data_IF_944713744371
#
_entry.id   IF_944713744371
#
_cell.length_a   1.000
_cell.length_b   1.000
_cell.length_c   1.000
_cell.angle_alpha   90.00
_cell.angle_beta   90.00
_cell.angle_gamma   90.00
#
_symmetry.space_group_name_H-M   'P 1'
#
loop_
_entity.id
_entity.type
_entity.pdbx_description
1 polymer ?
#
# COMPACT_ATOMS: atom_id res chain seq x y z
N UNK A 1 27.58 -8.13 73.13
CA UNK A 1 27.67 -7.26 71.68
C UNK A 1 29.03 -7.49 71.46
N UNK A 2 28.99 -8.83 69.86
CA UNK A 2 30.52 -8.89 69.20
C UNK A 2 29.98 -7.74 68.23
N UNK A 3 31.25 -7.03 68.28
CA UNK A 3 31.50 -5.80 67.20
C UNK A 3 32.42 -6.23 66.38
N UNK A 4 32.03 -5.90 64.95
CA UNK A 4 32.55 -6.71 64.05
C UNK A 4 34.04 -6.13 63.61
N UNK A 5 35.10 -6.53 63.84
CA UNK A 5 36.56 -6.09 63.71
C UNK A 5 36.60 -4.79 62.50
N UNK A 6 37.25 -3.29 62.77
CA UNK A 6 37.25 -2.89 61.56
C UNK A 6 37.93 -3.03 60.58
N UNK A 7 37.57 -3.73 59.49
CA UNK A 7 38.73 -4.26 58.02
C UNK A 7 37.80 -4.85 57.36
N UNK A 8 36.80 -5.59 58.05
CA UNK A 8 36.31 -7.12 57.63
C UNK A 8 35.33 -6.88 56.85
N UNK A 9 34.67 -5.62 56.70
CA UNK A 9 33.81 -5.08 55.19
C UNK A 9 34.40 -4.88 53.66
N UNK A 10 35.79 -4.40 54.14
CA UNK A 10 36.73 -4.15 52.67
C UNK A 10 36.94 -5.38 51.97
N UNK A 11 36.94 -6.83 52.59
CA UNK A 11 37.59 -8.46 52.25
C UNK A 11 35.80 -8.56 51.74
N UNK A 12 35.18 -8.49 52.31
CA UNK A 12 33.57 -9.12 52.11
C UNK A 12 33.10 -8.42 50.41
N UNK A 13 33.28 -7.54 50.53
CA UNK A 13 33.15 -6.50 49.18
C UNK A 13 34.16 -7.16 48.02
N UNK A 14 35.18 -7.33 48.34
CA UNK A 14 36.06 -7.91 47.23
C UNK A 14 36.24 -9.32 47.32
N UNK A 15 35.58 -10.05 47.75
CA UNK A 15 35.16 -11.48 47.13
C UNK A 15 35.17 -11.91 45.91
N UNK A 16 35.59 -12.74 45.23
CA UNK A 16 35.65 -13.49 43.69
C UNK A 16 34.19 -13.83 43.59
N UNK A 17 33.53 -14.12 45.02
CA UNK A 17 32.48 -14.57 44.72
C UNK A 17 31.27 -13.08 44.86
N UNK A 18 31.49 -12.13 45.31
CA UNK A 18 30.86 -11.06 45.25
C UNK A 18 30.84 -10.22 43.84
N UNK A 19 32.14 -10.54 43.70
CA UNK A 19 32.29 -9.82 41.81
C UNK A 19 31.64 -11.06 41.11
N UNK A 20 31.39 -11.75 40.93
CA UNK A 20 30.53 -12.78 40.15
C UNK A 20 29.18 -12.39 40.04
N UNK A 21 28.37 -12.57 41.86
CA UNK A 21 27.63 -12.04 42.19
C UNK A 21 26.87 -10.70 41.34
N UNK A 22 28.14 -9.82 41.39
CA UNK A 22 27.79 -8.53 40.73
C UNK A 22 27.71 -8.81 39.21
N UNK A 23 28.22 -8.87 38.84
CA UNK A 23 28.59 -9.57 37.00
C UNK A 23 27.03 -9.88 37.03
N UNK A 24 26.60 -11.22 37.44
CA UNK A 24 25.12 -11.69 37.10
C UNK A 24 24.24 -10.55 37.33
N UNK A 25 24.08 -9.79 38.29
CA UNK A 25 23.45 -8.56 38.52
C UNK A 25 23.17 -7.82 37.43
N UNK A 26 24.34 -6.97 37.61
CA UNK A 26 24.56 -5.92 36.09
C UNK A 26 23.84 -6.23 34.61
N UNK A 27 24.29 -7.69 34.55
CA UNK A 27 23.93 -8.73 33.23
C UNK A 27 22.78 -8.95 33.47
N UNK A 28 22.01 -9.25 34.31
CA UNK A 28 20.20 -9.27 34.27
C UNK A 28 19.82 -8.18 33.91
N UNK A 29 19.90 -6.75 35.08
CA UNK A 29 19.74 -5.66 35.33
C UNK A 29 19.76 -4.85 33.47
N UNK A 30 20.64 -5.18 33.26
CA UNK A 30 21.09 -4.71 31.45
C UNK A 30 20.52 -5.27 30.61
N UNK A 31 20.06 -6.37 30.54
CA UNK A 31 19.18 -7.46 29.76
C UNK A 31 17.75 -7.23 29.93
N UNK A 32 16.85 -7.20 31.18
CA UNK A 32 15.84 -6.42 31.55
C UNK A 32 15.60 -4.96 31.23
N UNK A 33 16.68 -4.28 30.93
CA UNK A 33 16.61 -2.56 30.55
C UNK A 33 16.98 -2.80 29.13
N UNK A 34 17.49 -3.95 28.24
CA UNK A 34 17.78 -3.17 27.22
C UNK A 34 16.37 -2.96 26.24
N UNK A 35 16.28 -2.24 25.75
CA UNK A 35 15.04 -1.66 24.98
C UNK A 35 14.79 -2.63 24.22
N UNK A 36 14.21 -3.44 23.73
CA UNK A 36 13.28 -4.09 23.35
C UNK A 36 12.97 -3.07 21.70
N UNK A 37 13.46 -3.37 20.54
CA UNK A 37 13.15 -3.26 19.36
C UNK A 37 12.05 -2.44 19.25
N UNK A 38 11.56 -1.39 18.56
CA UNK A 38 9.82 -0.91 18.59
C UNK A 38 8.95 -2.02 17.66
N UNK A 39 7.95 -2.23 17.83
CA UNK A 39 7.43 -3.41 17.09
C UNK A 39 6.58 -2.08 15.96
N UNK A 40 7.34 -2.34 14.73
CA UNK A 40 7.13 -1.99 13.02
C UNK A 40 5.69 -2.56 13.27
N UNK A 41 4.80 -1.53 12.99
CA UNK A 41 3.45 -1.81 12.64
C UNK A 41 3.39 -1.75 10.82
N UNK A 42 2.38 -3.16 10.09
CA UNK A 42 2.13 -2.77 9.19
C UNK A 42 1.83 -1.74 8.76
N UNK A 43 2.43 -0.92 7.61
CA UNK A 43 1.67 0.10 7.37
C UNK A 43 0.01 0.12 6.86
N UNK A 44 -0.69 0.71 7.36
CA UNK A 44 -1.82 0.63 6.86
C UNK A 44 -2.30 0.81 5.54
N UNK A 45 -3.62 0.53 5.32
CA UNK A 45 -3.57 0.57 3.74
C UNK A 45 -3.78 2.10 3.40
N UNK A 46 -3.14 2.80 2.26
CA UNK A 46 -3.52 4.29 2.25
C UNK A 46 -4.90 4.75 2.90
N UNK A 47 -4.81 6.03 3.37
CA UNK A 47 -6.18 6.75 3.51
C UNK A 47 -6.87 7.06 1.93
N UNK A 48 -8.13 6.46 2.25
CA UNK A 48 -8.77 6.77 0.69
C UNK A 48 -9.45 7.93 1.09
N UNK A 49 -8.54 8.66 -0.16
CA UNK A 49 -8.55 10.17 -0.34
C UNK A 49 -9.10 10.59 -1.59
N UNK A 50 -10.80 11.29 -1.81
CA UNK A 50 -11.44 11.44 -2.91
C UNK A 50 -11.25 12.64 -3.16
N UNK A 51 -10.65 12.25 -4.04
CA UNK A 51 -9.55 12.73 -5.42
C UNK A 51 -10.38 12.88 -6.92
N UNK A 52 -10.70 14.05 -7.19
CA UNK A 52 -11.73 14.54 -7.93
C UNK A 52 -10.53 14.17 -9.51
N UNK A 53 -10.40 12.95 -10.20
CA UNK A 53 -9.42 13.60 -11.49
C UNK A 53 -10.06 13.84 -12.81
N UNK A 54 -9.58 14.85 -13.57
CA UNK A 54 -10.05 15.07 -15.05
C UNK A 54 -9.36 13.91 -15.70
N UNK A 55 -9.80 14.24 -17.00
CA UNK A 55 -9.44 13.40 -18.06
C UNK A 55 -7.53 13.43 -18.22
N UNK A 56 -7.29 14.71 -18.39
CA UNK A 56 -6.22 14.87 -18.76
C UNK A 56 -4.97 14.74 -17.36
N UNK A 57 -5.79 14.79 -16.15
CA UNK A 57 -5.14 14.56 -14.64
C UNK A 57 -4.65 13.15 -14.69
N UNK A 58 -5.94 12.26 -15.24
CA UNK A 58 -5.78 10.71 -15.45
C UNK A 58 -4.05 10.18 -16.00
N UNK A 59 -4.35 10.62 -17.12
CA UNK A 59 -3.44 10.35 -18.15
C UNK A 59 -1.96 10.55 -17.54
N UNK A 60 -1.62 11.36 -17.18
CA UNK A 60 -0.25 11.49 -16.03
C UNK A 60 -0.17 9.83 -15.34
N UNK A 61 -1.23 9.37 -14.91
CA UNK A 61 -0.81 8.29 -14.47
C UNK A 61 -0.87 6.78 -15.13
N UNK A 62 -0.43 6.49 -16.49
CA UNK A 62 -0.38 5.38 -16.86
C UNK A 62 0.63 4.28 -16.91
N UNK A 63 1.41 4.77 -15.60
CA UNK A 63 2.42 3.60 -15.35
C UNK A 63 4.14 4.09 -16.21
N UNK A 64 3.90 5.28 -16.88
CA UNK A 64 5.16 5.48 -17.19
C UNK A 64 5.83 6.07 -16.39
N UNK A 65 7.62 6.11 -16.32
CA UNK A 65 8.41 6.76 -15.35
C UNK A 65 8.18 6.59 -14.03
N UNK A 66 7.84 5.32 -13.61
CA UNK A 66 7.34 4.44 -12.51
C UNK A 66 6.22 5.63 -11.50
N UNK A 67 5.05 5.93 -12.59
CA UNK A 67 4.30 6.99 -12.19
C UNK A 67 3.09 5.40 -11.43
N UNK A 68 2.23 5.56 -10.40
CA UNK A 68 1.12 4.66 -10.32
C UNK A 68 0.55 4.68 -11.87
N UNK A 69 -0.38 3.17 -11.51
CA UNK A 69 -1.52 3.58 -13.28
C UNK A 69 -2.67 3.16 -12.41
N UNK A 70 -3.40 4.29 -13.00
CA UNK A 70 -4.61 4.89 -12.67
C UNK A 70 -5.63 4.30 -13.88
N UNK A 71 -6.83 4.07 -13.78
CA UNK A 71 -8.02 3.77 -14.98
C UNK A 71 -9.14 4.36 -14.21
N UNK A 72 -10.23 4.78 -14.78
CA UNK A 72 -11.22 4.96 -15.05
C UNK A 72 -12.33 4.28 -14.86
N UNK A 73 -13.58 3.97 -14.33
CA UNK A 73 -14.40 3.00 -14.73
C UNK A 73 -15.86 3.53 -13.94
N UNK A 74 -16.81 4.06 -14.95
CA UNK A 74 -18.19 4.39 -14.65
C UNK A 74 -17.97 6.27 -13.56
N UNK A 75 -17.25 6.60 -13.88
CA UNK A 75 -16.75 7.77 -13.08
C UNK A 75 -15.87 7.37 -11.51
N UNK A 76 -15.40 6.73 -11.34
CA UNK A 76 -15.18 6.10 -10.46
C UNK A 76 -13.88 6.15 -10.92
N UNK A 77 -12.16 6.60 -10.21
CA UNK A 77 -11.26 5.78 -10.34
C UNK A 77 -10.42 4.77 -9.51
N UNK A 78 -9.43 3.85 -9.95
CA UNK A 78 -8.98 2.59 -9.63
C UNK A 78 -7.52 2.75 -9.50
N UNK A 79 -6.86 2.55 -8.26
CA UNK A 79 -5.41 1.87 -7.89
C UNK A 79 -4.85 0.80 -8.98
N UNK A 80 -4.58 0.29 -10.10
CA UNK A 80 -4.09 -0.82 -10.61
C UNK A 80 -2.64 -0.90 -10.57
N UNK A 81 -1.99 -0.18 -9.57
CA UNK A 81 -0.84 -0.25 -9.80
C UNK A 81 0.16 -1.72 -9.44
N UNK A 82 -0.57 -2.28 -8.69
CA UNK A 82 -0.45 -3.80 -7.88
C UNK A 82 -0.50 -4.52 -9.32
N UNK A 83 -1.04 -3.67 -10.43
CA UNK A 83 -1.36 -4.91 -11.62
C UNK A 83 -0.43 -4.51 -13.05
N UNK A 84 0.22 -4.11 -12.56
CA UNK A 84 1.24 -2.67 -13.65
C UNK A 84 1.63 -3.62 -14.91
N UNK A 85 1.58 -4.90 -14.31
CA UNK A 85 1.85 -6.00 -15.83
C UNK A 85 0.65 -6.35 -16.80
N UNK A 86 -0.08 -5.76 -16.40
CA UNK A 86 -1.43 -6.09 -17.29
C UNK A 86 -1.72 -4.86 -17.79
N UNK A 87 -1.91 -3.60 -16.69
CA UNK A 87 -2.27 -2.11 -16.86
C UNK A 87 -0.95 -0.94 -17.60
N UNK A 88 0.44 -1.48 -17.09
CA UNK A 88 1.41 -0.94 -17.84
C UNK A 88 2.01 -0.50 -18.62
N UNK A 89 2.93 0.53 -19.38
CA UNK A 89 3.78 0.22 -20.64
C UNK A 89 3.86 -1.54 -21.19
N UNK A 90 3.58 -1.67 -22.03
CA UNK A 90 4.14 -3.41 -22.81
C UNK A 90 2.65 -4.48 -22.30
N UNK A 91 2.09 -3.94 -21.27
CA UNK A 91 0.64 -4.79 -20.76
C UNK A 91 -0.43 -4.94 -21.87
N UNK A 92 -0.89 -5.75 -22.00
CA UNK A 92 -2.65 -6.39 -22.61
C UNK A 92 -3.55 -5.02 -22.77
N UNK A 93 -3.48 -4.39 -21.35
CA UNK A 93 -4.44 -3.72 -21.15
C UNK A 93 -3.49 -2.18 -21.01
N UNK A 94 -2.40 -1.80 -21.78
CA UNK A 94 -2.18 -0.79 -21.58
C UNK A 94 -2.90 0.92 -21.96
N UNK A 95 -3.92 0.41 -23.17
CA UNK A 95 -4.50 1.52 -23.82
C UNK A 95 -5.36 2.13 -22.55
N UNK A 96 -5.80 1.23 -21.41
CA UNK A 96 -6.58 1.71 -20.32
C UNK A 96 -5.92 2.66 -19.34
N UNK A 97 -4.56 2.13 -19.35
CA UNK A 97 -3.62 3.35 -18.79
C UNK A 97 -3.93 4.81 -18.88
N UNK A 98 -4.48 5.34 -17.67
CA UNK A 98 -4.54 7.01 -17.41
C UNK A 98 -5.81 7.35 -18.28
N UNK A 99 -6.85 6.63 -18.57
CA UNK A 99 -7.97 6.94 -19.36
C UNK A 99 -9.07 5.92 -18.79
N UNK A 100 -10.33 6.41 -19.03
CA UNK A 100 -11.73 5.71 -19.10
C UNK A 100 -11.99 4.82 -19.83
N UNK A 101 -11.89 3.57 -19.25
CA UNK A 101 -11.79 2.25 -19.12
C UNK A 101 -13.08 1.84 -19.50
N UNK A 102 -14.43 2.70 -19.28
CA UNK A 102 -15.51 2.44 -18.88
C UNK A 102 -16.74 1.41 -20.45
N UNK A 103 -15.94 2.27 -21.51
CA UNK A 103 -16.72 1.37 -22.31
C UNK A 103 -15.90 0.21 -23.32
N UNK A 104 -14.50 0.52 -22.84
CA UNK A 104 -13.44 -1.02 -23.38
C UNK A 104 -13.63 -1.85 -22.85
N UNK A 105 -14.13 -1.98 -21.54
CA UNK A 105 -14.63 -2.74 -20.38
C UNK A 105 -15.91 -3.79 -21.09
N UNK A 106 -17.16 -2.55 -21.05
CA UNK A 106 -18.28 -3.06 -21.20
C UNK A 106 -18.47 -3.88 -22.85
N UNK A 107 -17.94 -3.50 -23.83
CA UNK A 107 -17.69 -3.91 -25.18
C UNK A 107 -16.46 -5.10 -25.03
N UNK A 108 -15.80 -5.14 -23.73
CA UNK A 108 -14.58 -6.29 -23.96
C UNK A 108 -14.03 -6.07 -25.32
N UNK A 109 -13.46 -4.79 -26.21
CA UNK A 109 -12.96 -4.08 -26.87
C UNK A 109 -11.51 -3.47 -26.37
N UNK A 110 -10.35 -3.79 -27.16
CA UNK A 110 -8.93 -3.03 -27.04
C UNK A 110 -8.80 -2.13 -27.68
N UNK A 111 -9.69 -1.55 -28.65
CA UNK A 111 -9.61 -0.91 -29.85
C UNK A 111 -9.69 0.38 -29.32
N UNK A 112 -8.78 1.12 -29.94
CA UNK A 112 -8.34 2.56 -30.14
C UNK A 112 -9.53 3.51 -29.94
N UNK A 113 -10.06 3.09 -31.15
CA UNK A 113 -11.69 3.89 -31.07
C UNK A 113 -12.41 3.79 -30.01
N UNK A 114 -12.39 2.58 -28.97
CA UNK A 114 -13.17 2.41 -28.20
C UNK A 114 -12.63 3.22 -26.86
N UNK A 115 -11.91 3.71 -27.21
CA UNK A 115 -11.16 4.40 -25.76
C UNK A 115 -11.61 6.29 -25.86
N UNK A 116 -11.50 6.90 -24.63
CA UNK A 116 -11.66 7.88 -24.72
C UNK A 116 -10.72 9.09 -25.27
N UNK A 117 -10.37 9.40 -26.48
CA UNK A 117 -9.71 9.69 -27.52
C UNK A 117 -9.58 11.68 -27.17
N UNK A 118 -10.62 11.73 -26.90
CA UNK A 118 -11.09 13.71 -26.54
C UNK A 118 -11.59 13.71 -25.00
N UNK A 119 -10.23 13.91 -24.38
CA UNK A 119 -9.14 14.29 -23.46
C UNK A 119 -10.13 15.49 -22.66
N UNK A 120 -10.66 16.68 -23.99
CA UNK A 120 -11.43 17.62 -22.91
C UNK A 120 -12.79 17.76 -23.65
N UNK A 121 -13.28 16.86 -23.94
CA UNK A 121 -14.67 16.92 -24.58
C UNK A 121 -15.25 16.14 -23.12
N UNK A 122 -16.84 16.18 -23.07
CA UNK A 122 -17.75 15.47 -21.86
C UNK A 122 -17.64 14.01 -21.90
N UNK A 123 -17.70 13.63 -20.54
CA UNK A 123 -17.18 12.22 -20.50
C UNK A 123 -18.52 11.72 -20.97
N UNK A 124 -18.09 10.21 -21.36
CA UNK A 124 -18.98 9.49 -22.45
C UNK A 124 -20.08 8.91 -21.33
N UNK A 125 -21.51 9.23 -21.45
CA UNK A 125 -22.36 8.84 -20.70
C UNK A 125 -22.81 7.48 -21.09
N UNK A 126 -22.08 6.70 -21.69
CA UNK A 126 -22.20 4.90 -22.02
C UNK A 126 -23.74 5.12 -21.82
N UNK A 127 -24.65 5.29 -22.03
CA UNK A 127 -25.81 5.45 -21.79
C UNK A 127 -26.98 4.01 -23.12
N UNK A 128 -26.04 4.35 -23.89
CA UNK A 128 -26.24 3.39 -25.50
C UNK A 128 -25.69 2.06 -24.97
N UNK A 129 -24.73 1.46 -23.75
CA UNK A 129 -24.71 0.29 -23.58
C UNK A 129 -26.30 -0.88 -23.58
N UNK A 130 -25.83 -2.06 -24.04
CA UNK A 130 -26.86 -3.00 -23.89
C UNK A 130 -26.69 -3.34 -22.59
N UNK A 131 -27.82 -4.49 -22.31
CA UNK A 131 -27.90 -5.30 -21.13
C UNK A 131 -26.95 -5.79 -20.74
N UNK A 132 -26.29 -6.60 -21.62
CA UNK A 132 -25.07 -7.51 -21.81
C UNK A 132 -23.68 -6.97 -21.99
N UNK A 133 -23.41 -5.81 -21.94
CA UNK A 133 -22.12 -4.80 -21.93
C UNK A 133 -22.19 -4.07 -20.27
N UNK A 134 -23.72 -4.63 -19.89
CA UNK A 134 -23.87 -3.68 -18.44
C UNK A 134 -23.39 -4.37 -17.51
N UNK A 135 -23.92 -5.60 -17.72
CA UNK A 135 -23.10 -7.00 -16.71
C UNK A 135 -22.22 -7.16 -16.77
N UNK A 136 -21.41 -7.04 -18.05
CA UNK A 136 -19.72 -7.51 -18.14
C UNK A 136 -18.96 -6.33 -17.46
N UNK A 137 -19.88 -4.81 -17.58
CA UNK A 137 -18.44 -3.72 -17.08
C UNK A 137 -18.69 -3.86 -15.33
N UNK A 138 -20.18 -4.17 -14.41
CA UNK A 138 -20.58 -5.20 -13.54
C UNK A 138 -19.77 -6.08 -13.25
N UNK A 139 -19.53 -6.72 -13.59
CA UNK A 139 -18.41 -7.78 -13.32
C UNK A 139 -16.97 -7.53 -13.35
N UNK A 140 -16.62 -6.42 -13.99
CA UNK A 140 -15.12 -5.89 -14.04
C UNK A 140 -15.33 -4.77 -12.75
N UNK A 141 -16.16 -4.14 -12.33
CA UNK A 141 -16.80 -3.29 -10.97
C UNK A 141 -16.50 -4.00 -9.51
N UNK A 142 -16.93 -5.39 -9.80
CA UNK A 142 -16.85 -6.10 -8.93
C UNK A 142 -15.61 -6.42 -8.50
N UNK A 143 -14.57 -7.13 -9.72
CA UNK A 143 -13.64 -7.30 -9.47
C UNK A 143 -12.59 -6.04 -9.43
N UNK A 144 -12.70 -4.92 -9.04
CA UNK A 144 -11.92 -4.15 -9.18
C UNK A 144 -11.99 -3.34 -7.19
N UNK A 145 -13.14 -3.75 -7.13
CA UNK A 145 -13.97 -3.63 -5.95
C UNK A 145 -13.68 -4.45 -5.18
N UNK A 146 -13.99 -5.78 -5.05
CA UNK A 146 -12.84 -6.49 -4.38
C UNK A 146 -11.17 -6.30 -4.03
N UNK A 147 -10.37 -6.78 -5.20
CA UNK A 147 -8.99 -6.04 -4.99
C UNK A 147 -9.01 -4.93 -4.46
N UNK A 148 -9.68 -4.77 -3.95
CA UNK A 148 -9.31 -3.40 -2.56
C UNK A 148 -8.44 -2.11 -3.69
N UNK A 149 -8.26 -1.83 -4.82
CA UNK A 149 -7.97 -0.89 -5.35
C UNK A 149 -9.00 0.59 -4.98
N UNK A 150 -9.41 1.07 -3.75
CA UNK A 150 -9.91 2.17 -3.48
C UNK A 150 -8.84 3.16 -3.00
N UNK A 151 -8.99 3.89 -3.91
CA UNK A 151 -7.80 5.12 -3.50
C UNK A 151 -8.33 6.44 -2.75
#
# INVERSE_FOLDING_TARGET
MSGIPPGMYDTALATPLNLTLLLVLLSLAYWRLRPSSPPTLPKGPSPVVFQTYTPRTLLKYNGTKDMPVYLAVRGKVYDVTAGRNFYGPGGPYENFAGRDATRGLACQSFDEEMLTKDLDGPLDPCEDLTAEQRENLQGWIERFDEKLWKL
#
